data_IF_795838076359
#
_entry.id   IF_795838076359
#
_cell.length_a   1.000
_cell.length_b   1.000
_cell.length_c   1.000
_cell.angle_alpha   90.00
_cell.angle_beta   90.00
_cell.angle_gamma   90.00
#
_symmetry.space_group_name_H-M   'P 1'
#
loop_
_entity.id
_entity.type
_entity.pdbx_description
1 polymer ?
#
# COMPACT_ATOMS: atom_id res chain seq x y z
N UNK A 1 -0.17 6.08 -9.47
CA UNK A 1 -0.97 4.27 -9.53
C UNK A 1 -1.70 4.46 -10.78
N UNK A 2 -3.89 4.89 -10.71
CA UNK A 2 -4.30 5.59 -11.48
C UNK A 2 -3.85 6.34 -12.71
N UNK A 3 -3.01 7.38 -12.65
CA UNK A 3 -2.42 8.26 -13.48
C UNK A 3 -1.28 7.91 -14.15
N UNK A 4 -0.58 6.84 -13.74
CA UNK A 4 0.08 5.96 -14.55
C UNK A 4 -0.24 4.75 -15.49
N UNK A 5 -1.33 4.26 -15.41
CA UNK A 5 -2.22 3.04 -15.54
C UNK A 5 -1.18 2.02 -14.95
N UNK A 6 -1.11 1.78 -13.69
CA UNK A 6 -0.65 0.83 -13.26
C UNK A 6 -1.85 0.08 -12.49
N UNK A 7 -2.10 -1.53 -12.61
CA UNK A 7 -2.63 -1.87 -11.98
C UNK A 7 -2.68 -1.81 -10.63
N UNK A 8 -3.58 -1.36 -9.84
CA UNK A 8 -3.27 -1.84 -8.50
C UNK A 8 -4.83 -2.12 -8.08
N UNK A 9 -4.73 -3.13 -6.96
CA UNK A 9 -5.97 -3.34 -6.18
C UNK A 9 -6.48 -2.29 -4.69
N UNK A 10 -7.42 -2.14 -4.89
CA UNK A 10 -7.88 -1.44 -3.70
C UNK A 10 -8.59 -2.14 -2.60
N UNK A 11 -7.86 -2.62 -1.38
CA UNK A 11 -8.34 -2.69 -0.42
C UNK A 11 -9.05 -2.38 0.52
N UNK A 12 -10.34 -2.33 0.86
CA UNK A 12 -10.70 -1.33 2.00
C UNK A 12 -10.39 -2.13 3.38
N UNK A 13 -9.44 -1.72 4.26
CA UNK A 13 -9.20 -2.35 5.64
C UNK A 13 -10.29 -2.01 6.33
N UNK A 14 -11.41 -0.98 5.95
CA UNK A 14 -12.37 -0.28 7.29
C UNK A 14 -12.80 -1.52 7.68
N UNK A 15 -13.58 -2.50 6.04
CA UNK A 15 -14.39 -2.99 5.82
C UNK A 15 -14.14 -4.58 5.87
N UNK A 16 -12.61 -5.34 5.67
CA UNK A 16 -12.52 -6.55 5.28
C UNK A 16 -11.43 -6.15 6.42
N UNK A 17 -11.66 -7.14 7.98
CA UNK A 17 -10.48 -7.11 8.54
C UNK A 17 -9.72 -8.15 8.53
N UNK A 18 -9.71 -8.94 7.74
CA UNK A 18 -8.48 -9.43 7.46
C UNK A 18 -7.39 -8.82 6.83
N UNK A 19 -7.78 -7.74 5.95
CA UNK A 19 -7.01 -7.10 4.99
C UNK A 19 -6.50 -6.64 5.91
N UNK A 20 -7.37 -6.03 7.00
CA UNK A 20 -6.14 -5.24 8.25
C UNK A 20 -5.60 -5.85 9.30
N UNK A 21 -6.09 -6.98 9.21
CA UNK A 21 -4.79 -7.74 10.14
C UNK A 21 -3.82 -7.98 9.39
N UNK A 22 -3.99 -8.73 8.18
CA UNK A 22 -2.64 -8.22 7.17
C UNK A 22 -1.53 -7.41 7.31
N UNK A 23 -2.28 -6.18 6.78
CA UNK A 23 -1.74 -4.83 7.08
C UNK A 23 -1.44 -4.55 8.30
N UNK A 24 -1.45 -4.84 9.33
CA UNK A 24 -0.98 -4.47 11.08
C UNK A 24 0.42 -5.67 11.37
N UNK A 25 -0.23 -6.85 10.76
CA UNK A 25 1.17 -7.96 10.55
C UNK A 25 2.25 -7.72 10.20
N UNK A 26 1.94 -7.41 8.78
CA UNK A 26 3.11 -6.79 7.30
C UNK A 26 3.54 -5.49 8.31
N UNK A 27 3.44 -4.22 8.64
CA UNK A 27 3.71 -3.02 8.75
C UNK A 27 3.81 -2.64 10.11
N UNK A 28 3.55 -3.40 11.23
CA UNK A 28 2.90 -3.00 12.10
C UNK A 28 2.23 -1.82 12.98
N UNK A 29 1.77 -1.17 11.91
CA UNK A 29 1.19 -0.37 11.75
C UNK A 29 -0.61 -0.30 11.50
N UNK A 30 -1.40 0.76 12.52
CA UNK A 30 -2.88 0.31 12.49
C UNK A 30 -3.34 1.61 11.43
N UNK A 31 -2.51 2.69 11.22
CA UNK A 31 -2.96 3.50 10.19
C UNK A 31 -2.78 3.54 8.71
N UNK A 32 -3.64 4.10 7.91
CA UNK A 32 -4.20 4.37 6.23
C UNK A 32 -3.28 5.53 6.03
N UNK A 33 -3.01 5.86 5.11
CA UNK A 33 -2.65 4.89 3.45
C UNK A 33 -1.92 3.80 3.57
N UNK A 34 -1.42 2.82 3.83
CA UNK A 34 -0.23 1.43 2.89
C UNK A 34 -0.45 1.06 1.62
N UNK A 35 0.59 0.86 0.72
CA UNK A 35 0.67 0.44 -0.36
C UNK A 35 1.91 -0.39 -0.10
N UNK A 36 1.79 -1.75 -0.75
CA UNK A 36 2.40 -2.82 -1.24
C UNK A 36 3.18 -3.14 -2.25
N UNK A 37 4.41 -2.45 -2.92
CA UNK A 37 4.75 -2.30 -4.24
C UNK A 37 5.79 -3.50 -4.79
N UNK A 38 5.64 -4.58 -5.28
CA UNK A 38 6.76 -5.49 -5.46
C UNK A 38 7.34 -6.43 -4.11
N UNK A 39 5.91 -6.23 -3.12
CA UNK A 39 6.61 -7.25 -1.80
C UNK A 39 7.87 -6.08 -1.29
N UNK A 40 7.89 -4.37 -1.41
CA UNK A 40 7.93 -3.85 -0.76
C UNK A 40 6.96 -3.06 0.05
N UNK A 41 6.46 -2.67 1.36
CA UNK A 41 5.74 -1.81 2.12
C UNK A 41 5.86 -0.63 1.95
N UNK A 42 4.68 0.06 1.47
CA UNK A 42 5.38 1.73 1.75
C UNK A 42 4.05 1.88 3.34
N UNK A 43 4.51 2.52 4.02
CA UNK A 43 3.48 3.11 4.99
C UNK A 43 3.50 4.63 4.58
N UNK A 44 1.74 5.20 4.83
CA UNK A 44 2.04 6.57 4.45
C UNK A 44 1.64 6.71 2.86
N UNK A 45 1.96 7.80 2.41
CA UNK A 45 2.30 8.42 0.71
C UNK A 45 3.24 9.09 0.50
N UNK A 46 4.18 8.02 0.48
CA UNK A 46 5.54 8.91 -0.48
C UNK A 46 5.70 8.63 -1.86
N UNK A 47 5.72 9.69 -2.02
CA UNK A 47 5.87 9.59 -3.68
C UNK A 47 7.15 9.20 -4.30
N UNK A 48 7.73 10.00 -3.91
CA UNK A 48 9.55 9.35 -3.97
C UNK A 48 9.61 7.61 -3.99
N UNK A 49 9.64 7.18 -2.49
CA UNK A 49 9.61 5.58 -2.07
C UNK A 49 8.94 5.08 -3.03
N UNK A 50 7.24 5.65 -3.66
CA UNK A 50 6.54 5.02 -4.61
C UNK A 50 6.94 5.06 -6.09
N UNK A 51 7.46 6.34 -6.33
CA UNK A 51 7.90 6.57 -7.70
C UNK A 51 9.34 5.37 -8.36
N UNK A 52 10.54 5.53 -6.87
CA UNK A 52 11.37 4.21 -7.01
C UNK A 52 10.90 2.98 -7.29
N UNK A 53 9.49 2.63 -6.44
CA UNK A 53 9.77 1.24 -6.32
C UNK A 53 8.83 0.40 -7.53
N UNK A 54 8.12 1.79 -8.42
CA UNK A 54 8.23 1.76 -9.95
C UNK A 54 8.33 1.92 -10.82
N UNK A 55 9.79 1.91 -10.84
CA UNK A 55 10.79 2.64 -11.91
C UNK A 55 10.16 3.80 -12.16
N UNK A 56 9.77 4.99 -11.96
CA UNK A 56 9.32 6.09 -12.41
C UNK A 56 10.22 7.28 -12.45
#
# INVERSE_FOLDING_TARGET
LKEHNIEFTELNVFSDAQAREEMISKTGQLGVPVTEINGQMVVGFDRGKISQLLGL
#
